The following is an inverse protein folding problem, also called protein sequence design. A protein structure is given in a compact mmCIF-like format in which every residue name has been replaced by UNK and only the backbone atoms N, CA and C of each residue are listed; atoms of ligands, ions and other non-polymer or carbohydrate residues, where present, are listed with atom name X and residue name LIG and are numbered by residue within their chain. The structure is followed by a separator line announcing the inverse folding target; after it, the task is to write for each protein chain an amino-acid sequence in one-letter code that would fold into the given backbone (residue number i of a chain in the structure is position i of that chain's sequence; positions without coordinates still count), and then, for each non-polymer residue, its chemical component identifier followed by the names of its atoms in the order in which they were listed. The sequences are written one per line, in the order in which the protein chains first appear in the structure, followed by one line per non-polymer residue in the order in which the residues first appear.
data_IF_470362806160
#
_entry.id   IF_470362806160
#
_cell.length_a   1.000
_cell.length_b   1.000
_cell.length_c   1.000
_cell.angle_alpha   90.00
_cell.angle_beta   90.00
_cell.angle_gamma   90.00
#
_symmetry.space_group_name_H-M   'P 1'
#
loop_
_entity.id
_entity.type
_entity.pdbx_description
1 polymer ?
#
# COMPACT_ATOMS: atom_id res chain seq x y z
N UNK A 1 -8.47 -19.44 8.11
CA UNK A 1 -7.79 -19.19 6.99
C UNK A 1 -8.60 -19.19 5.97
N UNK A 2 -8.11 -17.82 4.98
CA UNK A 2 -8.28 -17.41 3.97
C UNK A 2 -7.44 -17.17 2.92
N UNK A 3 -7.69 -16.72 1.64
CA UNK A 3 -6.55 -16.42 1.00
C UNK A 3 -7.45 -15.57 -0.59
N UNK A 4 -6.62 -14.33 -0.16
CA UNK A 4 -7.11 -13.22 -1.30
C UNK A 4 -6.28 -12.43 -2.45
N UNK A 5 -6.97 -11.89 -3.30
CA UNK A 5 -5.55 -11.58 -4.18
C UNK A 5 -5.89 -9.48 -4.31
N UNK A 6 -5.16 -9.33 -4.42
CA UNK A 6 -5.04 -7.96 -4.35
C UNK A 6 -4.03 -7.45 -5.09
N UNK A 7 -4.06 -7.24 -6.51
CA UNK A 7 -2.99 -6.29 -7.46
C UNK A 7 -3.93 -5.97 -8.88
N UNK A 8 -3.14 -5.71 -10.05
CA UNK A 8 -3.45 -5.21 -11.09
C UNK A 8 -3.13 -5.46 -12.40
N UNK A 9 -2.71 -4.93 -13.36
CA UNK A 9 -2.25 -5.16 -14.59
C UNK A 9 -0.33 -5.43 -14.65
N UNK A 10 -0.12 -5.07 -13.42
CA UNK A 10 1.41 -5.13 -13.78
C UNK A 10 1.99 -6.39 -12.33
N UNK A 11 3.26 -5.73 -11.99
CA UNK A 11 3.91 -6.75 -10.95
C UNK A 11 3.43 -5.84 -9.65
N UNK A 12 2.39 -6.77 -8.76
CA UNK A 12 2.16 -6.48 -7.57
C UNK A 12 3.05 -7.56 -5.98
N UNK A 13 3.48 -6.74 -5.35
CA UNK A 13 4.28 -7.59 -4.29
C UNK A 13 3.65 -7.35 -2.65
N UNK A 14 3.13 -7.62 -2.23
CA UNK A 14 3.02 -7.82 -0.61
C UNK A 14 4.42 -7.93 0.35
N UNK A 15 4.71 -6.79 0.87
CA UNK A 15 6.09 -7.10 1.58
C UNK A 15 5.68 -7.40 2.50
N UNK A 16 5.66 -6.21 3.78
CA UNK A 16 5.55 -6.20 5.08
C UNK A 16 3.98 -6.24 5.23
N UNK A 17 4.18 -6.90 6.65
CA UNK A 17 2.24 -7.32 7.04
C UNK A 17 2.77 -7.07 8.53
N UNK A 18 1.11 -6.58 8.87
CA UNK A 18 1.31 -6.39 9.99
C UNK A 18 -0.41 -6.21 10.80
N UNK A 19 -0.69 -6.20 11.74
CA UNK A 19 -2.06 -6.69 12.40
C UNK A 19 -2.31 -5.46 13.22
N UNK A 20 -3.82 -4.83 13.41
CA UNK A 20 -4.25 -4.01 14.55
C UNK A 20 -4.95 -4.99 15.21
N UNK A 21 -5.37 -4.41 16.30
CA UNK A 21 -6.03 -5.02 17.81
C UNK A 21 -7.64 -5.77 17.35
N UNK A 22 -8.26 -5.38 15.79
CA UNK A 22 -9.23 -5.48 15.62
C UNK A 22 -9.15 -6.86 14.42
N UNK A 23 -7.59 -7.13 14.27
CA UNK A 23 -7.79 -8.24 13.24
C UNK A 23 -7.28 -7.80 12.19
N UNK A 24 -7.70 -6.25 11.48
CA UNK A 24 -7.71 -6.00 10.43
C UNK A 24 -5.94 -6.09 10.36
N UNK A 25 -5.41 -6.57 8.96
CA UNK A 25 -4.39 -6.60 8.11
C UNK A 25 -4.04 -5.35 6.88
N UNK A 26 -3.25 -4.92 7.76
CA UNK A 26 -2.11 -4.30 7.00
C UNK A 26 -0.48 -4.59 6.23
N UNK A 27 -0.85 -4.21 4.88
CA UNK A 27 0.72 -4.63 3.90
C UNK A 27 1.20 -3.06 3.47
N UNK A 28 2.77 -3.38 3.75
CA UNK A 28 3.13 -2.33 2.45
C UNK A 28 3.07 -3.60 1.37
N UNK A 29 3.23 -2.42 0.36
CA UNK A 29 3.11 -2.79 -1.19
C UNK A 29 4.10 -2.34 -1.69
N UNK A 30 4.77 -3.05 -3.04
CA UNK A 30 4.93 -2.66 -4.36
C UNK A 30 4.27 -3.35 -5.77
N UNK A 31 4.45 -2.00 -6.20
CA UNK A 31 3.29 -2.50 -7.66
C UNK A 31 3.35 -1.13 -8.85
N UNK A 32 3.52 -2.28 -9.87
CA UNK A 32 3.85 -1.80 -11.20
C UNK A 32 2.67 -0.94 -12.03
N UNK A 33 1.46 -1.81 -11.31
CA UNK A 33 -0.20 -1.86 -11.47
C UNK A 33 -0.50 -0.15 -11.54
N UNK A 34 -0.94 0.72 -12.97
CA UNK A 34 -1.46 1.20 -12.98
C UNK A 34 -3.33 1.60 -12.59
N UNK A 35 -3.55 0.11 -12.90
CA UNK A 35 -4.83 0.09 -11.81
C UNK A 35 -4.82 -0.65 -10.66
N UNK A 36 -3.50 -0.89 -9.79
CA UNK A 36 -3.55 -1.25 -8.85
C UNK A 36 -5.40 -1.42 -7.83
N UNK A 37 -5.85 -1.84 -7.42
CA UNK A 37 -7.05 -2.00 -6.41
C UNK A 37 -6.84 -0.74 -5.32
N UNK A 38 -7.44 0.72 -5.10
CA UNK A 38 -7.45 1.67 -4.63
C UNK A 38 -8.68 2.05 -3.71
N UNK A 39 -8.78 2.74 -2.59
CA UNK A 39 -9.57 3.06 -1.84
C UNK A 39 -10.26 4.14 -2.43
N UNK A 40 -11.53 5.10 -2.55
CA UNK A 40 -12.22 5.81 -2.76
C UNK A 40 -11.28 7.00 -1.47
N UNK A 41 -11.16 7.95 -2.15
CA UNK A 41 -10.78 8.97 -1.04
C UNK A 41 -9.22 8.66 -0.54
N UNK A 42 -8.58 8.17 -0.76
CA UNK A 42 -7.41 7.44 -0.65
C UNK A 42 -6.27 8.58 -0.74
N UNK A 43 -5.41 8.81 0.02
CA UNK A 43 -3.82 9.69 -0.12
C UNK A 43 -3.36 9.68 -1.61
N UNK A 44 -3.09 8.94 -2.09
CA UNK A 44 -2.93 8.75 -3.58
C UNK A 44 -3.76 7.74 -4.38
N UNK A 45 -4.56 7.99 -5.54
CA UNK A 45 -5.62 7.18 -6.07
C UNK A 45 -4.92 6.79 -7.22
N UNK A 46 -3.71 7.84 -7.61
CA UNK A 46 -2.95 7.07 -8.98
C UNK A 46 -1.74 7.10 -8.82
N UNK A 47 -1.62 5.85 -9.82
CA UNK A 47 0.10 5.34 -10.05
C UNK A 47 0.97 6.69 -10.05
N UNK A 48 2.20 7.20 -9.51
CA UNK A 48 3.04 8.14 -9.10
C UNK A 48 3.92 7.97 -10.59
N UNK A 49 4.03 6.87 -11.16
CA UNK A 49 4.74 6.57 -12.34
C UNK A 49 6.24 5.88 -12.07
N UNK A 50 7.09 5.59 -12.87
CA UNK A 50 8.34 4.86 -12.78
C UNK A 50 8.03 3.56 -13.30
N UNK A 51 9.60 2.97 -12.12
CA UNK A 51 9.30 1.53 -12.55
C UNK A 51 8.48 1.04 -11.47
N UNK A 52 7.61 1.81 -10.70
CA UNK A 52 7.20 0.68 -9.39
C UNK A 52 6.30 2.24 -8.15
N UNK A 53 5.60 1.82 -8.05
CA UNK A 53 5.18 3.08 -6.52
C UNK A 53 5.10 1.88 -5.62
N UNK A 54 5.25 2.74 -4.41
CA UNK A 54 5.19 1.51 -2.53
C UNK A 54 3.71 1.82 -2.75
N UNK A 55 2.83 1.28 -1.51
CA UNK A 55 1.85 1.33 -1.63
C UNK A 55 1.39 0.65 -0.09
N UNK A 56 0.13 1.19 0.35
CA UNK A 56 -0.65 0.60 1.97
C UNK A 56 -2.09 0.32 1.59
N UNK A 57 -2.25 -0.93 2.14
CA UNK A 57 -3.25 -1.51 1.82
C UNK A 57 -3.88 -2.13 3.21
N UNK A 58 -4.93 -1.77 3.89
CA UNK A 58 -5.47 -2.38 4.84
C UNK A 58 -6.89 -3.47 4.80
N UNK A 59 -7.03 -4.56 4.93
CA UNK A 59 -8.11 -5.44 4.72
C UNK A 59 -8.51 -5.82 5.52
N UNK A 60 -9.86 -5.92 5.89
CA UNK A 60 -10.55 -6.63 6.82
C UNK A 60 -10.78 -7.85 7.94
N UNK A 61 -11.08 -8.17 9.02
CA UNK A 61 -10.44 -9.38 9.27
C UNK A 61 -10.82 -11.17 8.50
N UNK A 62 -11.67 -10.85 7.63
CA UNK A 62 -12.15 -11.69 6.73
C UNK A 62 -11.51 -12.24 5.42
N UNK A 63 -10.98 -10.93 5.25
CA UNK A 63 -9.62 -10.97 4.02
C UNK A 63 -10.62 -10.56 2.61
N UNK A 64 -12.08 -10.04 2.42
CA UNK A 64 -12.94 -10.02 1.81
C UNK A 64 -13.46 -8.42 1.34
N UNK A 65 -12.80 -7.64 1.81
CA UNK A 65 -13.22 -6.28 1.61
C UNK A 65 -11.25 -5.75 2.17
N UNK A 66 -10.89 -4.19 1.03
CA UNK A 66 -9.98 -3.47 1.03
C UNK A 66 -10.69 -2.39 2.14
N UNK A 67 -10.39 -2.38 3.45
CA UNK A 67 -10.87 -1.31 4.12
C UNK A 67 -10.14 0.22 3.86
N UNK A 68 -8.88 -0.04 3.54
CA UNK A 68 -8.20 1.22 2.98
C UNK A 68 -7.28 0.61 1.82
N UNK A 69 -6.51 1.67 0.93
CA UNK A 69 -5.78 1.14 0.11
C UNK A 69 -5.09 2.73 -1.02
N UNK A 70 -3.91 2.49 -1.14
CA UNK A 70 -3.17 3.89 -1.72
C UNK A 70 -1.88 3.37 -2.16
N UNK A 71 -1.74 4.42 -3.39
CA UNK A 71 0.02 4.40 -3.73
C UNK A 71 1.01 5.25 -3.00
N UNK A 72 1.60 5.40 -2.56
CA UNK A 72 2.79 5.93 -2.30
C UNK A 72 4.23 5.92 -3.13
N UNK A 73 4.02 6.94 -3.78
CA UNK A 73 4.91 6.66 -4.90
C UNK A 73 5.07 7.95 -6.12
N UNK A 74 6.39 8.50 -7.01
CA UNK A 74 6.37 9.24 -7.83
C UNK A 74 6.88 8.86 -8.82
N UNK A 75 7.60 9.90 -9.62
CA UNK A 75 8.27 9.58 -11.00
C UNK A 75 9.27 8.29 -11.43
N UNK A 76 9.92 8.43 -10.07
CA UNK A 76 11.11 7.61 -9.87
C UNK A 76 10.62 5.91 -9.47
N UNK A 77 11.45 5.45 -9.10
CA UNK A 77 11.15 3.98 -8.06
C UNK A 77 10.88 3.87 -6.88
N UNK A 78 9.84 3.21 -6.33
CA UNK A 78 9.13 3.45 -5.11
C UNK A 78 9.24 1.93 -4.60
N UNK A 79 9.29 1.80 -3.37
CA UNK A 79 9.02 0.51 -2.37
C UNK A 79 8.78 1.01 -0.78
N UNK A 80 7.51 0.11 -0.61
CA UNK A 80 7.41 -0.34 0.85
C UNK A 80 7.83 -1.51 1.39
N UNK A 81 9.06 -1.52 2.09
CA UNK A 81 9.57 -2.54 2.88
C UNK A 81 8.94 -3.00 3.80
N UNK A 82 8.79 -2.19 4.98
CA UNK A 82 8.21 -2.73 6.33
C UNK A 82 7.12 -1.90 6.60
N UNK A 83 6.29 -2.48 7.58
CA UNK A 83 5.05 -1.76 8.27
C UNK A 83 4.73 -2.19 9.35
N UNK A 84 4.12 -1.23 10.66
CA UNK A 84 4.30 -1.24 12.01
C UNK A 84 2.48 -0.60 12.09
N UNK A 85 1.80 -1.28 13.27
CA UNK A 85 0.49 -0.43 13.54
C UNK A 85 0.75 -0.24 14.65
N UNK A 86 0.23 0.91 15.60
CA UNK A 86 0.30 1.32 16.88
C UNK A 86 -1.34 0.69 17.41
N UNK A 87 -1.65 0.78 18.64
CA UNK A 87 -2.84 0.17 19.37
C UNK A 87 -4.13 1.08 18.57
N UNK A 88 -3.99 2.53 17.99
CA UNK A 88 -4.62 3.14 17.49
C UNK A 88 -4.98 3.10 15.96
N UNK A 89 -4.30 1.72 15.58
CA UNK A 89 -4.64 1.46 14.56
C UNK A 89 -3.74 2.44 13.30
N UNK A 90 -2.89 3.34 13.20
CA UNK A 90 -2.19 4.21 12.89
C UNK A 90 -0.84 3.13 12.14
N UNK A 91 -0.96 3.32 10.76
CA UNK A 91 0.19 2.55 10.27
C UNK A 91 1.64 3.40 9.61
N UNK A 92 2.40 2.84 10.28
CA UNK A 92 3.84 3.32 9.79
C UNK A 92 4.49 2.65 8.97
N UNK A 93 5.32 3.31 7.67
CA UNK A 93 5.78 2.39 6.59
C UNK A 93 7.29 3.01 6.33
N UNK A 94 8.05 2.16 6.49
CA UNK A 94 8.98 2.56 6.05
C UNK A 94 9.51 2.20 4.83
N UNK A 95 10.69 2.48 3.82
CA UNK A 95 10.97 2.08 2.30
C UNK A 95 12.12 3.05 2.07
N UNK A 96 12.22 2.96 0.36
CA UNK A 96 12.68 3.89 -0.55
C UNK A 96 12.49 4.60 -1.55
N UNK A 97 12.40 5.64 -1.82
CA UNK A 97 12.29 6.46 -2.95
C UNK A 97 13.27 6.87 -3.68
N UNK A 98 13.48 6.65 -5.12
CA UNK A 98 14.20 7.55 -5.84
C UNK A 98 13.33 8.70 -6.53
N UNK A 99 12.12 9.40 -6.16
CA UNK A 99 11.15 9.92 -6.52
C UNK A 99 11.94 11.38 -6.26
N UNK A 100 11.87 12.52 -7.34
CA UNK A 100 12.28 13.84 -6.71
C UNK A 100 10.49 14.56 -6.15
N UNK A 101 9.68 13.70 -6.85
CA UNK A 101 8.16 14.24 -6.20
C UNK A 101 7.52 13.11 -5.53
N UNK A 102 7.60 12.41 -4.91
CA UNK A 102 7.39 11.51 -4.00
C UNK A 102 6.48 12.32 -3.11
N UNK A 103 5.28 11.90 -2.55
CA UNK A 103 3.80 12.56 -2.05
C UNK A 103 4.44 12.83 -0.69
N UNK A 104 5.08 13.55 -0.28
CA UNK A 104 5.05 14.23 0.98
C UNK A 104 3.88 15.59 1.23
N UNK A 105 2.71 15.30 2.51
CA UNK A 105 1.64 16.34 2.89
C UNK A 105 2.21 17.96 2.24
N UNK A 106 0.60 18.11 1.67
CA UNK A 106 0.75 19.21 1.11
C UNK A 106 0.06 19.85 2.15
#
# INVERSE_FOLDING_TARGET
MYSTYVGGNGADVLQGIALDSAGNVYSSVNTSSTNFPVTPGAFQTTFGGGPGDAGVIKLNPSGSALVYSTFLGGSGFDAGIGIAVDSLGNAYVTGITNSTNFPTVM
#
